data_IF_645152155237
#
_entry.id   IF_645152155237
#
_cell.length_a   1.000
_cell.length_b   1.000
_cell.length_c   1.000
_cell.angle_alpha   90.00
_cell.angle_beta   90.00
_cell.angle_gamma   90.00
#
_symmetry.space_group_name_H-M   'P 1'
#
loop_
_entity.id
_entity.type
_entity.pdbx_description
1 polymer ?
#
# COMPACT_ATOMS: atom_id res chain seq x y z
N UNK A 1 19.35 9.18 -7.00
CA UNK A 1 18.94 8.16 -7.29
C UNK A 1 19.30 7.61 -8.66
N UNK A 2 20.17 6.36 -8.15
CA UNK A 2 20.72 5.69 -9.64
C UNK A 2 20.31 5.02 -10.74
N UNK A 3 20.49 5.18 -11.94
CA UNK A 3 19.88 4.87 -12.91
C UNK A 3 20.11 3.74 -13.60
N UNK A 4 19.24 2.58 -13.58
CA UNK A 4 20.11 1.43 -14.56
C UNK A 4 19.34 1.03 -15.37
N UNK A 5 19.33 -0.14 -16.59
CA UNK A 5 18.80 -0.91 -17.38
C UNK A 5 17.90 -1.76 -16.73
N UNK A 6 16.57 -2.23 -16.73
CA UNK A 6 15.91 -2.80 -15.74
C UNK A 6 16.36 -4.42 -15.76
N UNK A 7 16.53 -4.94 -16.90
CA UNK A 7 17.16 -6.58 -16.82
C UNK A 7 18.96 -6.53 -16.67
N UNK A 8 19.60 -5.08 -16.23
CA UNK A 8 21.07 -5.00 -15.89
C UNK A 8 21.49 -5.92 -14.56
N UNK A 9 22.58 -6.29 -14.80
CA UNK A 9 23.36 -7.05 -13.58
C UNK A 9 23.44 -6.08 -12.18
N UNK A 10 23.49 -4.91 -12.39
CA UNK A 10 23.27 -3.52 -11.78
C UNK A 10 22.39 -3.48 -10.99
N UNK A 11 21.13 -3.81 -11.94
CA UNK A 11 19.65 -3.75 -11.05
C UNK A 11 19.27 -4.85 -10.24
N UNK A 12 20.13 -6.39 -10.48
CA UNK A 12 19.78 -7.36 -9.72
C UNK A 12 20.97 -7.04 -8.50
N UNK A 13 21.94 -6.37 -8.68
CA UNK A 13 22.97 -6.42 -7.09
C UNK A 13 22.24 -5.35 -6.50
N UNK A 14 21.73 -4.36 -6.69
CA UNK A 14 21.00 -3.36 -6.60
C UNK A 14 19.52 -3.90 -5.26
N UNK A 15 19.06 -4.76 -6.44
CA UNK A 15 18.00 -5.63 -5.41
C UNK A 15 18.62 -6.44 -4.22
N UNK A 16 19.01 -7.15 -4.39
CA UNK A 16 20.36 -8.27 -3.38
C UNK A 16 20.70 -7.40 -2.39
N UNK A 17 20.87 -6.31 -2.68
CA UNK A 17 21.84 -5.14 -1.23
C UNK A 17 20.50 -4.44 -0.67
N UNK A 18 19.15 -4.12 -1.52
CA UNK A 18 18.13 -2.88 -0.88
C UNK A 18 18.58 -2.29 -1.44
N UNK A 19 18.87 -1.88 -2.15
CA UNK A 19 19.73 -0.23 -2.21
C UNK A 19 18.64 0.60 -3.28
N UNK A 20 17.76 1.64 -2.80
CA UNK A 20 17.50 2.12 -3.64
C UNK A 20 17.56 2.64 -5.21
N UNK A 21 16.53 2.31 -6.11
CA UNK A 21 17.60 2.44 -7.30
C UNK A 21 15.97 2.74 -8.47
N UNK A 22 15.82 3.56 -9.58
CA UNK A 22 15.68 3.95 -10.40
C UNK A 22 15.87 3.19 -12.04
N UNK A 23 14.93 2.25 -12.56
CA UNK A 23 15.20 2.22 -14.10
C UNK A 23 15.44 3.57 -14.98
N UNK A 24 15.25 3.39 -16.57
CA UNK A 24 14.55 4.35 -17.23
C UNK A 24 13.11 3.72 -17.47
N UNK A 25 12.77 2.94 -16.99
CA UNK A 25 11.16 2.57 -17.51
C UNK A 25 10.59 3.06 -16.06
N UNK A 26 9.58 1.87 -15.54
CA UNK A 26 8.61 1.45 -14.68
C UNK A 26 9.17 0.98 -13.82
N UNK A 27 10.38 0.39 -13.70
CA UNK A 27 11.11 -0.23 -12.77
C UNK A 27 11.71 0.04 -11.62
N UNK A 28 11.37 0.57 -10.07
CA UNK A 28 12.19 1.57 -8.77
C UNK A 28 11.96 0.57 -7.71
N UNK A 29 12.96 1.33 -6.97
CA UNK A 29 12.95 0.91 -5.40
C UNK A 29 13.43 1.95 -4.57
N UNK A 30 12.06 2.06 -3.64
CA UNK A 30 12.40 3.50 -2.43
C UNK A 30 12.37 2.48 -1.14
N UNK A 31 13.30 3.46 -0.21
CA UNK A 31 13.03 3.18 1.15
C UNK A 31 12.25 3.15 1.94
N UNK A 32 11.69 2.31 2.82
CA UNK A 32 10.82 2.38 3.54
C UNK A 32 9.37 2.26 3.01
N UNK A 33 8.12 2.36 3.83
CA UNK A 33 6.29 2.15 3.60
C UNK A 33 6.37 3.61 2.56
N UNK A 34 5.47 3.36 1.28
CA UNK A 34 5.23 4.11 0.39
C UNK A 34 3.65 4.47 0.16
N UNK A 35 2.79 4.56 0.86
CA UNK A 35 1.38 4.61 0.72
C UNK A 35 0.78 5.17 -0.55
N UNK A 36 1.12 6.25 -1.04
CA UNK A 36 0.49 6.59 -2.19
C UNK A 36 0.83 6.12 -3.38
N UNK A 37 1.44 4.89 -3.33
CA UNK A 37 1.16 4.12 -4.27
C UNK A 37 0.36 2.62 -4.18
N UNK A 38 0.45 2.61 -2.74
CA UNK A 38 -0.35 1.44 -2.27
C UNK A 38 -2.20 0.97 -2.83
N UNK A 39 -2.98 2.10 -3.13
CA UNK A 39 -3.64 2.33 -3.78
C UNK A 39 -4.51 1.29 -5.06
N UNK A 40 -2.88 0.65 -5.82
CA UNK A 40 -3.13 -0.17 -7.02
C UNK A 40 -3.04 -1.43 -6.59
N UNK A 41 -2.98 -1.95 -5.43
CA UNK A 41 -2.92 -2.79 -5.18
C UNK A 41 -4.57 -3.62 -4.87
N UNK A 42 -4.55 -5.33 -4.89
CA UNK A 42 -5.70 -5.44 -4.63
C UNK A 42 -5.98 -5.48 -3.21
N UNK A 43 -7.51 -5.53 -3.07
CA UNK A 43 -7.92 -5.16 -1.34
C UNK A 43 -6.97 -6.16 -0.36
N UNK A 44 -6.79 -6.96 -0.47
CA UNK A 44 -6.34 -7.88 0.50
C UNK A 44 -4.79 -7.49 0.64
N UNK A 45 -4.30 -7.34 -0.31
CA UNK A 45 -2.56 -6.54 -0.66
C UNK A 45 -2.41 -5.63 0.09
N UNK A 46 -3.62 -4.67 0.11
CA UNK A 46 -3.47 -3.26 0.41
C UNK A 46 -3.47 -3.52 1.88
N UNK A 47 -4.54 -3.99 2.06
CA UNK A 47 -4.89 -4.61 3.91
C UNK A 47 -3.59 -5.25 4.32
N UNK A 48 -3.20 -6.15 3.82
CA UNK A 48 -1.62 -6.31 4.18
C UNK A 48 -0.58 -5.23 4.27
N UNK A 49 -0.07 -4.31 3.26
CA UNK A 49 0.68 -3.54 3.09
C UNK A 49 0.52 -2.12 4.10
N UNK A 50 -0.67 -2.23 4.17
CA UNK A 50 -0.83 -1.15 5.35
C UNK A 50 -0.75 -1.92 6.64
N UNK A 51 -1.03 -2.78 6.91
CA UNK A 51 -0.21 -3.68 8.69
C UNK A 51 1.15 -3.50 8.35
N UNK A 52 1.82 -4.48 7.38
CA UNK A 52 3.23 -4.21 7.31
C UNK A 52 3.49 -2.97 7.01
N UNK A 53 3.05 -1.73 7.09
CA UNK A 53 3.82 -0.58 6.80
C UNK A 53 4.96 0.18 7.89
N UNK A 54 4.52 -0.33 9.16
CA UNK A 54 5.43 0.36 10.20
C UNK A 54 7.06 -0.59 10.30
N UNK A 55 6.54 -1.87 9.80
CA UNK A 55 8.10 -2.96 9.92
C UNK A 55 8.32 -3.26 8.11
N UNK A 56 7.74 -2.29 7.07
CA UNK A 56 8.32 -1.80 5.55
C UNK A 56 10.09 -1.17 5.87
N UNK A 57 11.13 -2.03 5.71
CA UNK A 57 12.37 -1.31 5.01
C UNK A 57 12.71 -1.22 3.67
N UNK A 58 12.27 -1.63 2.68
CA UNK A 58 11.85 -1.70 1.32
C UNK A 58 11.31 -1.72 0.75
N UNK A 59 10.63 -1.07 -0.69
CA UNK A 59 9.65 -1.48 -1.52
C UNK A 59 9.96 -1.09 -2.78
N UNK A 60 9.52 -2.43 -4.10
CA UNK A 60 9.94 -2.13 -5.40
C UNK A 60 8.62 -1.58 -5.93
N UNK A 61 8.88 -1.12 -6.51
CA UNK A 61 7.68 -0.63 -7.31
C UNK A 61 7.48 -0.95 -8.68
N UNK A 62 6.55 -1.03 -9.62
CA UNK A 62 6.48 -1.35 -11.23
C UNK A 62 5.47 0.17 -11.30
N UNK A 63 6.12 0.94 -12.04
CA UNK A 63 5.05 2.43 -11.89
C UNK A 63 4.98 2.85 -10.78
N UNK A 64 3.72 2.65 -10.30
CA UNK A 64 3.36 3.44 -8.86
C UNK A 64 2.40 2.08 -8.41
N UNK A 65 2.80 1.02 -8.61
CA UNK A 65 2.16 -0.56 -7.93
C UNK A 65 3.31 -0.95 -7.21
N UNK A 66 3.30 -1.16 -5.70
CA UNK A 66 4.23 -2.38 -5.13
C UNK A 66 4.03 -3.44 -5.90
N UNK A 67 5.55 -3.93 -6.29
CA UNK A 67 5.15 -5.13 -6.48
C UNK A 67 6.17 -6.26 -5.84
N UNK A 68 6.99 -5.72 -4.55
CA UNK A 68 7.76 -6.07 -3.66
C UNK A 68 7.53 -5.32 -2.50
N UNK A 69 8.05 -6.48 -1.27
CA UNK A 69 8.58 -5.22 0.18
C UNK A 69 9.10 -6.20 0.98
N UNK A 70 10.02 -5.65 1.86
CA UNK A 70 10.76 -6.11 2.67
C UNK A 70 10.49 -5.73 3.97
N UNK A 71 9.66 -6.62 4.93
CA UNK A 71 10.07 -6.24 6.27
C UNK A 71 11.59 -6.03 7.46
N UNK A 72 11.81 -5.44 8.26
CA UNK A 72 12.39 -5.60 8.87
C UNK A 72 13.35 -6.58 9.55
N UNK A 73 12.14 -7.73 9.73
CA UNK A 73 12.86 -9.07 9.73
C UNK A 73 13.53 -10.32 8.63
N UNK A 74 13.38 -9.33 7.51
CA UNK A 74 14.11 -9.49 6.23
C UNK A 74 13.57 -10.75 5.14
N UNK A 75 11.64 -10.86 5.80
CA UNK A 75 11.31 -11.49 4.98
C UNK A 75 10.48 -10.67 3.94
N UNK A 76 10.81 -11.34 2.52
CA UNK A 76 10.15 -10.82 1.24
C UNK A 76 8.77 -10.68 0.75
N UNK A 77 8.00 -9.99 0.79
CA UNK A 77 6.54 -10.28 0.11
C UNK A 77 6.58 -10.03 -1.22
N UNK A 78 5.68 -10.86 -1.95
CA UNK A 78 5.83 -10.60 -3.55
C UNK A 78 4.14 -11.08 -3.84
N UNK A 79 3.31 -10.01 -4.17
CA UNK A 79 1.93 -10.21 -4.10
C UNK A 79 1.69 -11.53 -5.28
N UNK A 80 0.99 -12.34 -5.05
CA UNK A 80 0.58 -13.19 -6.35
C UNK A 80 -0.53 -12.61 -6.37
N UNK A 81 -0.33 -11.77 -7.88
CA UNK A 81 -1.50 -10.63 -8.61
C UNK A 81 -1.13 -10.66 -10.04
N UNK A 82 -1.57 -11.12 -10.66
CA UNK A 82 -2.04 -11.19 -12.31
C UNK A 82 -1.90 -9.70 -12.70
N UNK A 83 -0.51 -8.64 -13.24
CA UNK A 83 -0.96 -7.74 -13.82
C UNK A 83 -0.61 -7.64 -15.15
N UNK A 84 -0.23 -5.80 -15.29
CA UNK A 84 0.57 -6.26 -16.60
C UNK A 84 1.40 -6.86 -17.51
N UNK A 85 1.65 -7.37 -18.41
CA UNK A 85 2.57 -7.89 -18.87
C UNK A 85 3.85 -7.81 -18.42
N UNK A 86 4.43 -6.14 -18.64
CA UNK A 86 5.46 -5.42 -18.30
C UNK A 86 5.42 -5.64 -16.74
N UNK A 87 4.66 -5.71 -16.09
CA UNK A 87 4.87 -5.66 -14.19
C UNK A 87 4.93 -6.85 -13.82
N UNK A 88 4.17 -8.30 -14.77
CA UNK A 88 4.21 -9.40 -14.40
C UNK A 88 6.04 -9.50 -14.85
N UNK A 89 6.40 -9.15 -15.57
CA UNK A 89 7.94 -9.35 -16.29
C UNK A 89 8.74 -9.05 -14.62
N UNK A 90 8.36 -7.73 -14.35
CA UNK A 90 9.44 -7.45 -13.20
C UNK A 90 8.89 -8.01 -12.26
N UNK A 91 8.08 -8.65 -11.67
CA UNK A 91 7.62 -9.42 -10.66
C UNK A 91 8.46 -11.03 -10.83
N UNK A 92 8.70 -11.31 -12.15
CA UNK A 92 9.34 -12.56 -12.38
C UNK A 92 10.56 -12.42 -11.91
N UNK A 93 11.63 -10.91 -12.39
CA UNK A 93 12.80 -10.80 -12.13
C UNK A 93 12.73 -10.80 -10.39
N UNK A 94 12.09 -11.03 -9.25
CA UNK A 94 12.29 -10.95 -7.99
C UNK A 94 11.60 -12.47 -7.64
N UNK A 95 10.99 -12.78 -8.48
CA UNK A 95 10.74 -14.42 -7.94
C UNK A 95 12.07 -15.53 -8.22
N UNK A 96 13.20 -15.26 -9.30
CA UNK A 96 14.38 -15.67 -9.90
C UNK A 96 15.20 -15.21 -8.34
N UNK A 97 15.34 -13.71 -8.17
CA UNK A 97 16.41 -13.05 -6.96
C UNK A 97 15.96 -14.02 -5.78
N UNK A 98 14.42 -14.05 -5.27
CA UNK A 98 14.18 -14.56 -3.71
C UNK A 98 14.20 -16.26 -3.84
N UNK A 99 14.28 -16.85 -5.15
CA UNK A 99 14.80 -18.46 -5.25
C UNK A 99 16.36 -18.68 -5.12
N UNK A 100 16.92 -17.50 -5.60
CA UNK A 100 18.49 -17.80 -5.18
C UNK A 100 18.64 -17.39 -3.74
N UNK A 101 18.12 -16.35 -3.25
CA UNK A 101 18.09 -16.06 -1.85
C UNK A 101 17.59 -17.00 -0.92
N UNK A 102 16.63 -18.14 -1.09
CA UNK A 102 16.62 -18.30 0.27
C UNK A 102 17.25 -19.54 0.77
N UNK A 103 18.25 -18.81 1.54
CA UNK A 103 18.72 -19.24 2.86
C UNK A 103 17.56 -19.23 4.39
N UNK A 104 18.20 -19.60 5.11
CA UNK A 104 17.24 -20.15 6.71
C UNK A 104 16.84 -18.88 7.21
N UNK A 105 17.37 -17.56 6.65
CA UNK A 105 16.41 -16.46 7.11
C UNK A 105 15.18 -16.50 6.66
N UNK A 106 14.93 -16.76 5.81
CA UNK A 106 13.29 -16.50 5.06
C UNK A 106 12.54 -16.89 5.44
N UNK A 107 12.54 -18.62 5.51
CA UNK A 107 11.82 -19.52 6.25
C UNK A 107 11.45 -18.99 7.64
N UNK A 108 12.81 -18.59 8.53
CA UNK A 108 12.09 -18.24 9.71
C UNK A 108 11.20 -16.84 10.07
N UNK A 109 11.87 -15.95 9.45
CA UNK A 109 11.18 -15.06 9.22
C UNK A 109 9.38 -15.13 8.63
N UNK A 110 9.18 -15.85 8.00
CA UNK A 110 7.47 -16.65 7.35
C UNK A 110 7.22 -17.14 8.92
N UNK A 111 7.53 -18.07 9.28
CA UNK A 111 6.96 -18.96 10.52
C UNK A 111 7.05 -17.79 11.98
N UNK A 112 8.30 -16.75 12.17
CA UNK A 112 7.69 -15.81 12.86
C UNK A 112 6.32 -14.65 12.86
N UNK A 113 6.17 -14.75 11.40
CA UNK A 113 5.11 -13.84 10.89
C UNK A 113 3.80 -14.61 11.10
N UNK A 114 3.76 -16.05 10.70
CA UNK A 114 2.47 -17.09 10.87
C UNK A 114 2.45 -17.33 12.50
N UNK A 115 3.01 -17.13 13.58
CA UNK A 115 3.17 -17.04 15.18
C UNK A 115 2.30 -15.73 15.19
N UNK A 116 3.18 -14.21 14.65
CA UNK A 116 2.78 -13.09 15.14
C UNK A 116 0.98 -12.86 14.92
N UNK A 117 0.98 -13.74 13.71
CA UNK A 117 -0.89 -13.41 13.18
C UNK A 117 -1.49 -14.33 13.64
N UNK A 118 -1.06 -15.41 14.85
CA UNK A 118 -1.80 -16.01 15.27
C UNK A 118 -1.99 -15.34 16.51
N UNK A 119 -1.07 -15.02 17.04
CA UNK A 119 -1.06 -14.16 18.38
C UNK A 119 -2.20 -12.67 18.57
N UNK A 120 -2.09 -12.15 17.15
CA UNK A 120 -2.98 -11.17 16.80
C UNK A 120 -4.43 -11.62 16.56
N UNK A 121 -4.55 -12.89 16.17
CA UNK A 121 -5.92 -13.77 16.17
C UNK A 121 -6.70 -13.78 17.01
N UNK A 122 -5.35 -14.08 18.25
CA UNK A 122 -5.97 -14.64 19.58
C UNK A 122 -6.38 -13.73 19.96
N UNK A 123 -5.73 -12.74 20.28
CA UNK A 123 -6.38 -11.61 20.94
C UNK A 123 -7.18 -10.35 20.93
N UNK A 124 -7.68 -10.66 19.71
CA UNK A 124 -8.88 -10.20 18.54
C UNK A 124 -10.05 -11.49 19.16
N UNK A 125 -9.60 -12.25 19.21
CA UNK A 125 -10.69 -13.83 19.87
C UNK A 125 -10.61 -14.05 20.90
N UNK A 126 -10.31 -13.42 21.89
CA UNK A 126 -9.89 -13.48 23.27
C UNK A 126 -11.65 -12.86 23.63
N UNK A 127 -12.24 -13.55 24.15
CA UNK A 127 -13.40 -13.46 25.36
C UNK A 127 -12.99 -12.18 26.17
N UNK A 128 -13.79 -10.68 25.70
CA UNK A 128 -13.75 -9.68 26.52
C UNK A 128 -14.35 -10.15 27.83
N UNK A 129 -13.50 -9.98 29.09
CA UNK A 129 -13.89 -11.06 30.26
C UNK A 129 -14.98 -9.42 30.85
N UNK A 130 -16.20 -9.86 30.47
CA UNK A 130 -17.39 -9.44 30.98
C UNK A 130 -17.04 -8.94 32.53
N UNK A 131 -16.68 -7.41 32.76
CA UNK A 131 -16.25 -7.17 33.94
C UNK A 131 -17.86 -6.76 34.91
N UNK A 132 -18.03 -7.55 35.71
CA UNK A 132 -19.61 -7.42 36.64
C UNK A 132 -19.73 -5.96 37.06
N UNK A 133 -20.70 -5.72 36.25
CA UNK A 133 -21.07 -4.18 36.32
C UNK A 133 -22.23 -4.07 37.78
N UNK A 134 -22.19 -4.11 39.26
CA UNK A 134 -22.80 -4.08 40.15
C UNK A 134 -22.36 -2.92 41.29
N UNK A 135 -22.68 -1.83 40.81
CA UNK A 135 -23.10 -0.99 41.67
C UNK A 135 -23.88 0.17 41.56
N UNK A 136 -25.43 0.16 41.92
CA UNK A 136 -26.09 1.41 42.03
C UNK A 136 -25.31 2.50 43.30
N UNK A 137 -24.90 3.73 43.87
CA UNK A 137 -24.99 4.54 44.32
C UNK A 137 -25.91 5.81 44.18
N UNK A 138 -27.29 5.93 43.83
CA UNK A 138 -27.39 7.52 43.99
C UNK A 138 -27.06 8.49 45.15
N UNK A 139 -27.14 9.62 44.31
CA UNK A 139 -26.84 11.24 45.37
C UNK A 139 -27.80 12.11 44.68
N UNK A 140 -28.98 12.62 44.66
CA UNK A 140 -29.54 13.35 44.23
C UNK A 140 -29.23 15.20 44.12
N UNK A 141 -29.70 15.64 43.71
CA UNK A 141 -30.30 17.16 43.08
C UNK A 141 -28.81 18.32 43.05
N UNK A 142 -29.09 18.50 41.60
CA UNK A 142 -29.34 20.37 42.14
C UNK A 142 -29.68 20.53 40.31
N UNK A 143 -30.34 21.13 40.07
CA UNK A 143 -30.15 22.15 39.02
C UNK A 143 -30.11 23.97 39.29
N UNK A 144 -29.03 24.43 38.66
CA UNK A 144 -30.01 25.17 38.18
C UNK A 144 -30.16 25.74 36.20
N UNK A 145 -31.14 25.71 35.62
CA UNK A 145 -31.42 26.87 34.45
C UNK A 145 -30.73 27.33 33.31
N UNK A 146 -31.40 27.47 32.24
CA UNK A 146 -30.99 28.54 30.99
C UNK A 146 -30.32 28.05 30.33
N UNK A 147 -31.04 27.66 28.91
CA UNK A 147 -30.89 28.83 27.85
C UNK A 147 -30.92 28.14 26.60
N UNK A 148 -32.17 27.79 25.79
CA UNK A 148 -32.69 27.32 24.33
C UNK A 148 -31.64 28.76 23.92
N UNK A 149 -30.82 29.08 22.69
CA UNK A 149 -31.06 29.83 21.33
C UNK A 149 -29.81 28.48 20.28
N UNK A 150 -31.02 28.37 19.42
CA UNK A 150 -30.13 28.08 18.14
C UNK A 150 -29.48 28.15 17.21
N UNK A 151 -29.31 27.14 16.27
CA UNK A 151 -28.35 27.13 14.90
C UNK A 151 -27.01 28.21 14.85
N UNK A 152 -25.69 27.14 13.97
CA UNK A 152 -24.87 28.15 13.55
C UNK A 152 -24.01 26.70 12.97
N UNK A 153 -23.91 27.00 11.79
CA UNK A 153 -22.69 25.99 11.10
C UNK A 153 -21.42 26.18 11.59
N UNK A 154 -20.38 24.87 12.60
CA UNK A 154 -19.08 25.90 12.74
C UNK A 154 -18.27 24.97 11.45
N UNK A 155 -17.60 25.87 11.27
CA UNK A 155 -16.87 25.91 10.41
C UNK A 155 -15.18 25.55 11.50
N UNK A 156 -14.55 24.29 10.52
CA UNK A 156 -13.67 23.22 11.09
C UNK A 156 -12.10 24.85 11.19
N UNK A 157 -11.82 25.00 12.61
CA UNK A 157 -10.95 25.81 13.03
C UNK A 157 -9.78 24.84 13.58
N UNK A 158 -9.00 24.39 12.32
CA UNK A 158 -7.71 23.49 12.40
C UNK A 158 -7.02 25.33 12.47
N UNK A 159 -5.66 24.76 12.97
CA UNK A 159 -4.78 25.82 12.61
C UNK A 159 -4.43 25.73 11.23
N UNK A 160 -3.71 27.35 11.23
CA UNK A 160 -3.84 28.06 9.33
C UNK A 160 -2.83 27.30 8.65
N UNK A 161 -1.91 26.39 9.08
CA UNK A 161 -0.68 25.46 8.27
C UNK A 161 -1.34 24.20 7.89
N UNK A 162 -2.13 23.57 8.06
CA UNK A 162 -2.55 22.71 7.94
C UNK A 162 -3.45 22.66 6.53
N UNK A 163 -4.81 23.57 6.59
CA UNK A 163 -5.65 23.84 5.74
C UNK A 163 -5.50 24.29 4.56
N UNK A 164 -4.18 25.08 4.36
CA UNK A 164 -3.75 25.87 3.56
C UNK A 164 -2.65 24.60 2.77
N UNK A 165 -2.17 23.65 3.49
CA UNK A 165 -1.41 22.79 2.70
C UNK A 165 -2.35 21.90 2.07
N UNK A 166 -3.54 21.84 2.42
CA UNK A 166 -4.86 20.07 1.70
C UNK A 166 -4.84 21.23 0.77
N UNK A 167 -5.52 22.52 0.47
CA UNK A 167 -5.80 23.16 -0.85
C UNK A 167 -4.73 23.00 -1.76
N UNK A 168 -3.17 23.10 -1.29
CA UNK A 168 -2.26 23.37 -2.24
C UNK A 168 -1.91 21.99 -3.10
N UNK A 169 -2.42 20.97 -1.86
CA UNK A 169 -1.99 19.62 -2.08
C UNK A 169 -3.09 19.41 -3.73
N UNK A 170 -4.37 19.40 -3.33
CA UNK A 170 -5.54 19.45 -4.15
C UNK A 170 -5.66 20.34 -5.44
N UNK A 171 -4.45 21.63 -5.67
CA UNK A 171 -4.88 22.99 -6.43
C UNK A 171 -3.69 22.25 -7.55
N UNK A 172 -2.68 21.47 -7.20
CA UNK A 172 -1.52 21.42 -8.08
C UNK A 172 -2.20 20.00 -9.03
N UNK A 173 -2.68 20.95 -10.09
CA UNK A 173 -3.01 20.09 -11.31
C UNK A 173 -1.55 19.47 -12.14
N UNK A 174 -0.72 18.53 -11.29
CA UNK A 174 0.91 18.59 -12.41
C UNK A 174 0.47 18.02 -13.34
N UNK A 175 1.13 18.52 -14.67
CA UNK A 175 0.92 18.62 -16.08
C UNK A 175 1.49 17.15 -16.08
N UNK A 176 -0.07 16.03 -16.70
CA UNK A 176 0.22 14.90 -16.89
C UNK A 176 1.13 14.82 -17.87
N UNK A 177 2.51 14.43 -17.97
CA UNK A 177 3.26 14.11 -19.06
C UNK A 177 2.66 13.43 -20.15
N UNK A 178 2.63 13.92 -21.40
CA UNK A 178 1.53 13.26 -22.53
C UNK A 178 1.70 11.89 -22.93
N UNK A 179 2.66 11.62 -22.22
CA UNK A 179 2.50 9.34 -22.36
C UNK A 179 1.25 9.00 -21.47
N UNK A 180 1.32 9.65 -20.20
CA UNK A 180 0.57 8.64 -19.55
C UNK A 180 -0.92 8.88 -19.24
N UNK A 181 -1.72 9.51 -20.35
CA UNK A 181 -2.92 9.81 -20.25
C UNK A 181 -3.39 9.16 -21.53
N UNK A 182 -2.66 8.69 -22.48
CA UNK A 182 -2.85 8.23 -23.52
C UNK A 182 -3.57 6.31 -23.72
N UNK A 183 -2.90 5.84 -21.84
CA UNK A 183 -3.19 4.52 -21.41
C UNK A 183 -4.88 4.17 -21.03
N UNK A 184 -5.17 5.68 -20.74
CA UNK A 184 -6.53 5.72 -20.30
C UNK A 184 -7.12 6.80 -21.07
N UNK A 185 -7.05 6.85 -21.96
CA UNK A 185 -8.34 7.32 -23.01
C UNK A 185 -9.56 6.41 -23.36
N UNK A 186 -10.57 7.03 -23.17
CA UNK A 186 -12.07 5.94 -23.53
C UNK A 186 -11.65 5.01 -25.14
N UNK A 187 -11.03 5.86 -26.14
CA UNK A 187 -10.41 5.01 -27.51
C UNK A 187 -9.89 4.04 -27.06
N UNK A 188 -8.60 4.00 -25.75
CA UNK A 188 -7.80 3.00 -25.99
C UNK A 188 -8.49 1.62 -25.25
N UNK A 189 -9.55 2.17 -24.37
CA UNK A 189 -10.55 0.81 -23.94
C UNK A 189 -11.02 0.41 -25.02
N UNK A 190 -11.78 1.21 -25.64
CA UNK A 190 -12.83 0.80 -26.60
C UNK A 190 -12.07 -0.13 -27.83
N UNK A 191 -10.62 0.27 -28.47
CA UNK A 191 -10.06 -0.52 -28.96
C UNK A 191 -9.44 -2.09 -28.83
N UNK A 192 -9.43 -2.17 -26.82
CA UNK A 192 -9.34 -3.54 -26.33
C UNK A 192 -10.63 -4.01 -26.09
N UNK A 193 -11.92 -3.78 -26.39
CA UNK A 193 -13.05 -4.55 -26.17
C UNK A 193 -13.49 -4.75 -27.80
N UNK A 194 -13.19 -3.98 -28.58
CA UNK A 194 -13.61 -4.39 -29.96
C UNK A 194 -12.46 -5.44 -30.28
N UNK A 195 -11.60 -5.97 -30.07
CA UNK A 195 -10.59 -7.59 -30.50
C UNK A 195 -10.99 -8.54 -30.37
N UNK A 196 -12.23 -8.72 -29.52
CA UNK A 196 -12.58 -9.45 -28.80
C UNK A 196 -13.91 -10.94 -30.02
N UNK A 197 -14.22 -9.80 -30.74
CA UNK A 197 -15.49 -10.57 -31.90
C UNK A 197 -14.84 -11.20 -33.04
N UNK A 198 -13.57 -11.13 -33.55
CA UNK A 198 -13.16 -11.91 -34.77
C UNK A 198 -12.51 -13.22 -34.89
N UNK A 199 -12.87 -13.80 -33.58
CA UNK A 199 -12.17 -15.28 -33.69
C UNK A 199 -13.40 -16.49 -33.36
N UNK A 200 -14.65 -15.92 -33.48
CA UNK A 200 -15.65 -17.18 -34.25
C UNK A 200 -16.34 -16.97 -35.55
N UNK A 201 -15.41 -16.78 -36.85
CA UNK A 201 -15.94 -17.17 -38.08
C UNK A 201 -14.70 -17.20 -38.43
N UNK A 202 -14.04 -18.37 -38.70
CA UNK A 202 -13.44 -18.79 -39.77
C UNK A 202 -13.62 -20.48 -39.41
#
# INVERSE_FOLDING_TARGET
>A
MKKFATHSWATREALARREPFGTYGAFHAVEGYHLQFGNRLPPHWLEQYIEDGADITYTVLSYRTPIAWVLRCGAVVIPDVKYSRTTSGHQELLHALSETAEGPLAIAAQEERQKARERATRLRQAPAASAPCDQAVAIAAEEPAWCVVREGAGALEGPPDIVARIDDVLSRRVPVNSGEAAIYSAEYLERKHGTRDWQEVA
#
